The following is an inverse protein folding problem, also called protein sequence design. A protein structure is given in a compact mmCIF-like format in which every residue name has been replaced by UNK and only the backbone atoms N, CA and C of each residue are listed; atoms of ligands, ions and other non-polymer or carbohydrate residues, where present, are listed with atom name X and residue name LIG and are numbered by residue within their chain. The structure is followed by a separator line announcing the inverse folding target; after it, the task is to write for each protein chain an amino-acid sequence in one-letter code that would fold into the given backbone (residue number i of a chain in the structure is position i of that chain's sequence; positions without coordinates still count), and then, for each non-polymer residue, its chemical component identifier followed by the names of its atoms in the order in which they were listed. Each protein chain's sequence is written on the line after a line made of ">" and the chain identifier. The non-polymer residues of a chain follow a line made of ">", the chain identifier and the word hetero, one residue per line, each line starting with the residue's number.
data_IF_785659109126
#
_entry.id   IF_785659109126
#
_cell.length_a   1.000
_cell.length_b   1.000
_cell.length_c   1.000
_cell.angle_alpha   90.00
_cell.angle_beta   90.00
_cell.angle_gamma   90.00
#
_symmetry.space_group_name_H-M   'P 1'
#
loop_
_entity.id
_entity.type
_entity.pdbx_description
1 polymer ?
#
# COMPACT_ATOMS: atom_id res chain seq x y z
N UNK A 1 -43.04 13.71 -3.03
CA UNK A 1 -42.42 14.67 -2.10
C UNK A 1 -41.37 13.39 -1.27
N UNK A 2 -40.01 13.92 -1.74
CA UNK A 2 -39.04 13.14 -0.81
C UNK A 2 -39.27 13.77 0.54
N UNK A 3 -39.59 12.67 1.47
CA UNK A 3 -39.21 12.86 2.76
C UNK A 3 -38.16 12.74 3.16
N UNK A 4 -37.92 14.41 4.48
CA UNK A 4 -36.69 15.08 4.70
C UNK A 4 -37.07 14.92 5.83
N UNK A 5 -35.55 14.29 6.98
CA UNK A 5 -35.57 14.40 8.39
C UNK A 5 -34.56 15.07 8.63
N UNK A 6 -34.65 15.55 9.72
CA UNK A 6 -33.70 16.97 10.39
C UNK A 6 -32.52 16.13 10.43
N UNK A 7 -32.84 14.38 11.41
CA UNK A 7 -32.03 13.65 11.81
C UNK A 7 -32.04 12.32 10.94
N UNK A 8 -30.78 11.58 11.09
CA UNK A 8 -31.31 9.74 10.87
C UNK A 8 -29.69 9.46 11.40
N UNK A 9 -30.23 8.89 12.50
CA UNK A 9 -28.89 7.88 13.22
C UNK A 9 -29.35 6.42 12.89
N UNK A 10 -28.50 5.27 12.40
CA UNK A 10 -28.63 3.87 12.46
C UNK A 10 -27.17 3.23 12.65
N UNK A 11 -27.58 2.34 12.53
CA UNK A 11 -26.49 1.31 12.11
C UNK A 11 -27.14 -0.05 10.47
N UNK A 12 -26.69 0.80 9.73
CA UNK A 12 -27.57 -0.28 9.02
C UNK A 12 -26.58 -1.78 7.99
N UNK A 13 -27.54 -2.77 7.50
CA UNK A 13 -26.75 -3.83 7.44
C UNK A 13 -25.01 -3.45 6.60
N UNK A 14 -24.16 -4.66 7.05
CA UNK A 14 -22.96 -4.09 6.41
C UNK A 14 -22.63 -4.84 5.31
N UNK A 15 -23.17 -5.88 4.99
CA UNK A 15 -23.18 -6.32 3.73
C UNK A 15 -24.64 -7.38 3.44
N UNK A 16 -24.43 -7.75 2.40
CA UNK A 16 -25.29 -9.11 1.90
C UNK A 16 -25.05 -10.00 2.06
N UNK A 17 -26.40 -11.26 2.37
CA UNK A 17 -25.70 -12.45 2.58
C UNK A 17 -26.02 -13.21 1.21
N UNK A 18 -25.23 -13.45 0.79
CA UNK A 18 -25.05 -14.02 -1.02
C UNK A 18 -24.64 -16.04 -0.89
N UNK A 19 -25.62 -16.28 -1.47
CA UNK A 19 -24.96 -17.94 -1.58
C UNK A 19 -23.61 -17.74 -2.55
N UNK A 20 -23.12 -17.95 -1.33
CA UNK A 20 -21.30 -18.12 -1.87
C UNK A 20 -20.12 -17.84 -0.69
N UNK A 21 -19.38 -17.69 -1.07
CA UNK A 21 -18.10 -17.42 -0.04
C UNK A 21 -17.45 -16.22 0.32
N UNK A 22 -18.42 -14.80 -0.39
CA UNK A 22 -18.20 -13.65 -0.43
C UNK A 22 -19.31 -13.24 -0.72
N UNK A 23 -19.58 -12.64 0.62
CA UNK A 23 -20.78 -11.40 0.56
C UNK A 23 -20.08 -9.88 0.56
N UNK A 24 -20.68 -9.17 -0.46
CA UNK A 24 -21.22 -7.58 -1.18
C UNK A 24 -21.14 -6.70 0.01
N UNK A 25 -20.65 -5.55 0.23
CA UNK A 25 -21.11 -4.69 1.41
C UNK A 25 -22.26 -4.09 0.43
N UNK A 26 -22.66 -3.54 1.42
CA UNK A 26 -24.57 -3.26 1.25
C UNK A 26 -24.36 -1.20 2.54
N UNK A 27 -23.81 -1.42 3.11
CA UNK A 27 -23.91 -0.65 3.93
C UNK A 27 -23.55 1.08 3.26
N UNK A 28 -22.38 1.10 2.06
CA UNK A 28 -22.31 2.23 1.02
C UNK A 28 -23.56 2.29 0.81
N UNK A 29 -24.45 1.50 0.15
CA UNK A 29 -25.62 2.32 -0.53
C UNK A 29 -26.51 2.72 0.44
N UNK A 30 -26.65 2.37 1.99
CA UNK A 30 -26.97 3.31 2.64
C UNK A 30 -26.42 4.56 3.03
N UNK A 31 -25.50 4.77 2.88
CA UNK A 31 -24.93 6.38 3.07
C UNK A 31 -25.50 7.01 2.11
N UNK A 32 -25.21 6.17 0.80
CA UNK A 32 -25.87 6.96 -0.17
C UNK A 32 -27.20 7.12 -0.15
N UNK A 33 -27.92 6.38 0.28
CA UNK A 33 -29.84 6.70 0.63
C UNK A 33 -29.72 7.58 1.40
N UNK A 34 -29.08 7.92 2.55
CA UNK A 34 -29.50 8.64 3.98
C UNK A 34 -28.82 10.11 4.16
N UNK A 35 -28.02 10.60 2.96
CA UNK A 35 -27.68 11.64 3.00
C UNK A 35 -28.48 12.60 2.10
N UNK A 36 -29.04 12.68 1.55
CA UNK A 36 -29.76 13.07 0.87
C UNK A 36 -31.57 13.34 1.63
N UNK A 37 -31.90 12.14 2.36
CA UNK A 37 -32.54 12.29 3.09
C UNK A 37 -32.93 13.22 4.17
N UNK A 38 -31.52 13.23 4.70
CA UNK A 38 -31.60 14.10 6.40
C UNK A 38 -30.65 15.31 6.07
N UNK A 39 -30.76 16.20 7.16
CA UNK A 39 -30.23 17.70 7.35
C UNK A 39 -28.37 16.73 7.78
N UNK A 40 -28.99 15.93 8.65
CA UNK A 40 -27.85 15.27 9.72
C UNK A 40 -28.09 13.99 9.62
N UNK A 41 -26.94 13.06 9.16
CA UNK A 41 -26.96 11.58 9.42
C UNK A 41 -25.23 11.14 10.02
N UNK A 42 -25.98 10.49 11.39
CA UNK A 42 -24.79 9.73 12.29
C UNK A 42 -24.75 7.71 11.47
N UNK A 43 -24.14 7.07 11.38
CA UNK A 43 -24.27 5.99 10.85
C UNK A 43 -22.67 5.09 11.78
N UNK A 44 -23.10 4.01 11.87
CA UNK A 44 -22.09 3.24 12.68
C UNK A 44 -21.90 1.56 11.37
N UNK A 45 -20.46 2.48 10.67
CA UNK A 45 -20.42 1.66 10.05
C UNK A 45 -19.05 0.79 9.38
N UNK A 46 -18.82 -0.04 8.57
CA UNK A 46 -17.46 -0.73 8.61
C UNK A 46 -16.22 0.28 7.92
N UNK A 47 -15.29 0.66 8.68
CA UNK A 47 -14.74 1.47 8.23
C UNK A 47 -13.51 1.31 7.53
N UNK A 48 -13.69 0.20 6.68
CA UNK A 48 -12.83 -0.36 5.48
C UNK A 48 -12.40 0.74 4.33
N UNK A 49 -13.69 1.63 4.05
CA UNK A 49 -13.50 2.70 3.16
C UNK A 49 -12.54 3.91 3.29
N UNK A 50 -12.63 3.71 4.79
CA UNK A 50 -11.52 4.95 4.84
C UNK A 50 -10.16 4.49 4.50
N UNK A 51 -9.66 3.41 4.63
CA UNK A 51 -8.31 3.12 3.96
C UNK A 51 -8.14 2.50 2.98
N UNK A 52 -9.67 2.92 2.03
CA UNK A 52 -9.29 2.87 0.28
C UNK A 52 -9.36 1.14 0.14
N UNK A 53 -9.80 0.29 1.04
CA UNK A 53 -9.96 -1.13 1.03
C UNK A 53 -11.37 -1.87 1.32
N UNK A 54 -11.16 -2.91 1.53
CA UNK A 54 -12.74 -3.36 0.89
C UNK A 54 -13.06 -4.05 -0.39
N UNK A 55 -14.41 -4.09 -0.53
CA UNK A 55 -15.09 -4.31 -1.60
C UNK A 55 -15.68 -3.50 -2.39
N UNK A 56 -16.16 -2.31 -1.42
CA UNK A 56 -16.61 -1.08 -2.10
C UNK A 56 -15.56 -0.56 -3.21
N UNK A 57 -16.68 0.05 -3.83
CA UNK A 57 -15.95 0.51 -5.25
C UNK A 57 -15.26 1.59 -5.01
N UNK A 58 -13.72 1.75 -5.62
CA UNK A 58 -12.70 2.47 -4.92
C UNK A 58 -13.61 4.10 -5.58
N UNK A 59 -14.34 4.10 -6.41
CA UNK A 59 -14.36 5.49 -6.73
C UNK A 59 -15.14 6.20 -5.44
N UNK A 60 -16.00 4.96 -5.13
CA UNK A 60 -17.06 5.70 -4.04
C UNK A 60 -16.20 5.58 -2.60
N UNK A 61 -15.33 4.95 -2.50
CA UNK A 61 -14.55 5.20 -1.50
C UNK A 61 -13.57 6.80 -1.28
N UNK A 62 -13.21 6.82 -2.24
CA UNK A 62 -12.74 8.19 -3.42
C UNK A 62 -13.59 9.50 -2.83
N UNK A 63 -14.90 9.31 -3.23
CA UNK A 63 -16.24 10.34 -2.95
C UNK A 63 -16.24 10.81 -1.71
N UNK A 64 -16.14 9.61 -1.02
CA UNK A 64 -16.43 9.51 0.50
C UNK A 64 -15.39 10.14 1.55
N UNK A 65 -14.31 10.21 0.76
CA UNK A 65 -13.24 10.32 1.34
C UNK A 65 -12.90 12.05 1.08
N UNK A 66 -13.10 12.31 0.10
CA UNK A 66 -13.22 13.98 -0.59
C UNK A 66 -14.16 14.87 -0.24
N UNK A 67 -15.48 14.15 0.34
CA UNK A 67 -16.52 14.64 0.99
C UNK A 67 -16.50 15.83 2.20
N UNK A 68 -16.55 16.97 1.81
CA UNK A 68 -16.35 18.02 2.84
C UNK A 68 -17.02 17.99 4.02
N UNK A 69 -18.47 17.41 3.92
CA UNK A 69 -19.48 17.34 4.77
C UNK A 69 -19.51 16.06 5.74
N UNK A 70 -18.53 15.30 5.46
CA UNK A 70 -18.59 13.75 6.13
C UNK A 70 -17.26 14.11 7.50
N UNK A 71 -17.22 13.51 8.40
CA UNK A 71 -16.71 13.95 9.54
C UNK A 71 -16.49 12.38 10.48
N UNK A 72 -15.63 11.97 10.68
CA UNK A 72 -15.38 10.71 11.90
C UNK A 72 -15.89 11.05 13.10
N UNK A 73 -16.48 10.44 13.93
CA UNK A 73 -16.84 10.81 15.31
C UNK A 73 -15.79 9.83 16.19
N UNK A 74 -15.85 8.37 15.66
CA UNK A 74 -15.35 7.46 16.71
C UNK A 74 -14.70 6.50 15.19
N UNK A 75 -13.48 6.06 16.30
CA UNK A 75 -12.88 4.81 14.98
C UNK A 75 -12.72 3.83 15.86
N UNK A 76 -13.00 2.03 16.05
CA UNK A 76 -12.36 1.24 17.05
C UNK A 76 -12.02 0.15 15.74
N UNK A 77 -10.43 0.01 16.04
CA UNK A 77 -10.15 -1.24 15.25
C UNK A 77 -10.13 -2.85 15.48
N UNK A 78 -10.60 -3.16 16.65
CA UNK A 78 -11.20 -4.19 17.31
C UNK A 78 -12.51 -4.16 17.38
N UNK A 79 -13.21 -4.46 16.24
CA UNK A 79 -14.73 -4.05 16.06
C UNK A 79 -15.40 -5.19 17.42
N UNK A 80 -14.79 -6.67 18.01
CA UNK A 80 -15.24 -6.97 19.37
C UNK A 80 -15.55 -6.05 20.21
N UNK A 81 -14.79 -5.21 20.15
CA UNK A 81 -15.39 -3.96 21.72
C UNK A 81 -16.42 -3.29 21.95
N UNK A 82 -17.41 -3.12 20.40
CA UNK A 82 -18.19 -2.61 19.75
C UNK A 82 -19.52 -3.15 20.07
N UNK A 83 -19.26 -4.71 18.97
CA UNK A 83 -19.87 -5.52 18.78
C UNK A 83 -19.39 -7.11 19.56
N UNK A 84 -19.79 -7.63 20.62
CA UNK A 84 -19.28 -9.12 21.09
C UNK A 84 -19.45 -10.17 20.26
N UNK A 85 -18.39 -10.87 19.96
CA UNK A 85 -18.07 -11.79 18.81
C UNK A 85 -18.20 -11.24 17.22
N UNK A 86 -17.78 -10.27 17.34
CA UNK A 86 -17.70 -10.01 15.50
C UNK A 86 -16.35 -9.61 15.28
N UNK A 87 -15.84 -9.71 14.04
CA UNK A 87 -14.49 -9.69 13.78
C UNK A 87 -14.68 -8.87 12.10
N UNK A 88 -14.83 -7.82 12.39
CA UNK A 88 -14.96 -6.91 11.27
C UNK A 88 -13.07 -5.89 11.08
N UNK A 89 -12.98 -6.98 9.70
CA UNK A 89 -11.67 -6.72 9.64
C UNK A 89 -11.63 -4.93 8.66
N UNK A 90 -10.71 -4.24 9.61
CA UNK A 90 -10.80 -3.04 9.64
C UNK A 90 -11.00 -1.92 10.19
N UNK A 91 -11.98 -2.65 11.20
CA UNK A 91 -12.88 -2.18 12.09
C UNK A 91 -14.50 -1.63 12.13
N UNK A 92 -14.72 -0.59 12.64
CA UNK A 92 -15.65 -0.18 13.04
C UNK A 92 -15.70 1.44 13.12
N UNK A 93 -16.89 2.70 12.25
CA UNK A 93 -16.71 3.51 12.38
C UNK A 93 -17.88 4.32 12.60
N UNK A 94 -18.37 4.97 13.55
CA UNK A 94 -19.15 6.59 13.22
C UNK A 94 -18.87 7.46 12.74
N UNK A 95 -19.88 7.49 11.75
CA UNK A 95 -19.60 8.79 10.40
C UNK A 95 -20.89 9.84 10.97
N UNK A 96 -20.71 11.04 10.69
CA UNK A 96 -20.83 12.09 10.63
C UNK A 96 -21.11 13.01 9.80
N UNK A 97 -22.66 13.17 8.79
CA UNK A 97 -22.45 13.90 7.95
C UNK A 97 -23.79 14.87 8.13
N UNK A 98 -23.18 16.43 7.88
CA UNK A 98 -24.06 17.41 8.11
C UNK A 98 -23.79 17.89 6.21
N UNK A 99 -25.39 18.13 5.85
CA UNK A 99 -25.34 19.03 4.24
C UNK A 99 -25.29 20.44 4.76
N UNK A 100 -24.99 20.81 5.94
CA UNK A 100 -24.99 22.58 5.84
C UNK A 100 -23.52 23.05 6.64
N UNK A 101 -22.69 21.87 6.91
CA UNK A 101 -21.22 21.91 7.85
C UNK A 101 -20.22 21.66 7.31
N UNK A 102 -19.71 22.32 6.24
CA UNK A 102 -18.21 22.05 6.18
C UNK A 102 -17.34 21.26 6.90
N UNK A 103 -16.65 20.04 7.01
CA UNK A 103 -16.27 19.63 8.11
C UNK A 103 -14.68 19.92 7.78
N UNK A 104 -14.34 19.76 6.21
CA UNK A 104 -13.03 19.36 5.49
C UNK A 104 -13.12 18.09 5.23
N UNK A 105 -12.43 18.02 4.17
CA UNK A 105 -12.61 16.33 3.29
C UNK A 105 -11.46 15.38 4.19
N UNK A 106 -11.35 14.31 4.65
CA UNK A 106 -10.80 13.30 5.26
C UNK A 106 -9.89 13.48 4.54
N UNK A 107 -9.81 12.54 3.30
CA UNK A 107 -8.77 12.42 2.23
C UNK A 107 -7.88 11.34 2.55
N UNK A 108 -6.92 11.10 3.93
CA UNK A 108 -6.22 10.20 4.83
C UNK A 108 -6.61 10.15 5.57
N UNK A 109 -7.37 8.86 5.92
CA UNK A 109 -7.55 8.41 7.41
C UNK A 109 -6.37 7.61 7.81
N UNK A 110 -6.31 7.66 9.82
CA UNK A 110 -5.49 6.96 10.21
C UNK A 110 -6.10 6.60 11.52
N UNK A 111 -6.05 5.46 11.99
CA UNK A 111 -6.82 5.05 13.19
C UNK A 111 -5.91 6.08 14.89
N UNK A 112 -5.45 6.37 14.35
CA UNK A 112 -4.32 8.07 15.39
C UNK A 112 -4.64 9.14 15.06
N UNK A 113 -6.13 9.52 15.87
CA UNK A 113 -6.18 10.77 15.89
C UNK A 113 -5.17 12.33 15.87
N UNK A 114 -4.45 11.70 16.89
CA UNK A 114 -2.95 13.04 16.89
C UNK A 114 -2.14 13.32 15.27
N UNK A 115 -2.08 12.11 14.23
CA UNK A 115 -1.61 11.64 13.07
C UNK A 115 -2.64 12.27 12.29
N UNK A 116 -3.94 12.12 12.42
CA UNK A 116 -4.93 13.03 11.06
C UNK A 116 -4.56 14.18 11.12
N UNK A 117 -4.74 14.94 12.44
CA UNK A 117 -4.16 16.32 12.78
C UNK A 117 -3.25 17.07 11.76
N UNK A 118 -2.24 16.07 12.25
CA UNK A 118 -0.76 16.46 11.52
C UNK A 118 -0.96 16.24 10.38
N UNK A 119 -1.44 15.57 9.59
CA UNK A 119 -2.08 15.36 7.89
C UNK A 119 -2.46 16.40 7.61
N UNK A 120 -3.30 16.64 8.26
CA UNK A 120 -4.55 17.96 7.93
C UNK A 120 -3.32 19.41 7.76
N UNK A 121 -2.62 19.52 8.82
CA UNK A 121 -1.68 20.67 8.63
C UNK A 121 -0.38 20.69 7.81
N UNK A 122 0.00 19.38 7.16
CA UNK A 122 1.48 19.21 6.63
C UNK A 122 0.90 19.20 5.32
N UNK A 123 -0.77 18.81 5.03
CA UNK A 123 -1.10 19.06 3.25
C UNK A 123 -1.59 20.38 3.04
N UNK A 124 -1.51 21.32 3.70
CA UNK A 124 -0.99 22.81 3.49
C UNK A 124 -0.14 23.01 2.61
N UNK A 125 0.72 22.50 3.18
CA UNK A 125 2.44 22.87 2.81
C UNK A 125 3.12 22.11 1.88
N UNK A 126 2.50 20.92 1.78
CA UNK A 126 3.13 19.91 0.57
C UNK A 126 3.02 20.49 -0.66
N UNK A 127 4.13 20.33 -1.38
CA UNK A 127 3.58 20.56 -2.98
C UNK A 127 3.78 18.94 -4.01
N UNK A 128 4.47 17.95 -3.54
CA UNK A 128 4.62 16.72 -3.81
C UNK A 128 4.35 15.76 -2.89
N UNK A 129 3.79 14.45 -3.21
CA UNK A 129 3.51 13.50 -1.87
C UNK A 129 5.10 12.53 -2.31
N UNK A 130 5.87 11.81 -1.31
CA UNK A 130 6.20 10.67 -1.54
C UNK A 130 5.56 9.64 -2.39
N UNK A 131 4.31 9.31 -1.86
CA UNK A 131 3.65 8.48 -3.21
C UNK A 131 4.00 8.54 -4.33
N UNK A 132 4.38 9.57 -4.69
CA UNK A 132 4.36 9.62 -6.21
C UNK A 132 5.85 9.37 -6.67
N UNK A 133 6.19 8.94 -6.33
CA UNK A 133 7.91 8.17 -6.35
C UNK A 133 8.16 6.75 -5.57
N UNK A 134 6.97 6.14 -5.21
CA UNK A 134 7.00 5.08 -4.52
C UNK A 134 6.16 3.86 -5.55
N UNK A 135 6.98 3.09 -6.23
CA UNK A 135 6.78 2.02 -6.65
C UNK A 135 6.23 0.52 -6.22
N UNK A 136 5.15 0.00 -6.42
CA UNK A 136 4.52 -1.01 -5.85
C UNK A 136 5.14 -2.30 -5.69
N UNK A 137 5.28 -3.31 -4.84
CA UNK A 137 5.80 -4.80 -5.37
C UNK A 137 5.63 -5.38 -6.64
N UNK A 138 4.56 -4.60 -7.18
CA UNK A 138 3.87 -5.66 -8.02
C UNK A 138 4.72 -4.76 -9.60
N UNK A 139 5.29 -3.96 -9.38
CA UNK A 139 5.40 -2.98 -10.63
C UNK A 139 6.11 -3.79 -11.58
N UNK A 140 7.44 -4.49 -11.18
CA UNK A 140 8.60 -5.29 -12.10
C UNK A 140 7.36 -6.69 -13.18
N UNK A 141 7.62 -6.81 -14.35
CA UNK A 141 6.61 -7.96 -14.92
C UNK A 141 7.83 -8.45 -15.86
N UNK A 142 7.40 -9.78 -16.18
CA UNK A 142 7.71 -10.58 -17.33
C UNK A 142 7.00 -10.05 -18.52
N UNK A 143 7.80 -10.18 -19.55
CA UNK A 143 7.53 -9.84 -20.99
C UNK A 143 6.46 -11.39 -21.47
N UNK A 144 6.28 -11.10 -22.87
CA UNK A 144 5.60 -12.71 -23.50
C UNK A 144 6.94 -13.15 -24.12
N UNK A 145 8.04 -12.55 -24.44
CA UNK A 145 9.57 -12.95 -24.89
C UNK A 145 9.81 -14.09 -24.05
N UNK A 146 9.88 -13.99 -22.38
CA UNK A 146 10.32 -15.14 -21.75
C UNK A 146 10.01 -16.36 -21.90
N UNK A 147 8.35 -16.00 -22.57
CA UNK A 147 7.52 -17.66 -22.64
C UNK A 147 7.99 -18.25 -24.31
N UNK A 148 8.38 -17.00 -25.16
CA UNK A 148 8.65 -17.11 -26.37
C UNK A 148 9.88 -18.05 -26.78
N UNK A 149 11.08 -18.27 -25.78
CA UNK A 149 12.02 -18.16 -25.86
C UNK A 149 11.95 -19.53 -24.74
N UNK A 150 11.36 -19.84 -23.57
CA UNK A 150 11.47 -20.69 -22.47
C UNK A 150 9.90 -21.28 -22.68
N UNK A 151 9.63 -21.79 -23.77
CA UNK A 151 7.75 -22.33 -23.36
C UNK A 151 7.99 -23.15 -22.58
N UNK A 152 8.44 -24.35 -22.23
CA UNK A 152 8.74 -25.66 -21.03
C UNK A 152 8.60 -24.76 -19.83
N UNK A 153 8.60 -23.47 -19.32
CA UNK A 153 8.10 -22.88 -18.23
C UNK A 153 6.32 -22.93 -17.91
N UNK A 154 5.57 -22.64 -18.93
CA UNK A 154 4.45 -23.25 -18.90
C UNK A 154 3.39 -24.73 -18.86
N UNK A 155 4.78 -25.96 -18.97
CA UNK A 155 4.56 -26.98 -18.45
C UNK A 155 4.93 -27.51 -17.37
N UNK A 156 5.65 -26.87 -16.84
CA UNK A 156 6.60 -27.27 -15.49
C UNK A 156 5.69 -27.06 -13.92
N UNK A 157 6.18 -28.04 -13.34
CA UNK A 157 5.17 -28.39 -11.91
C UNK A 157 6.49 -28.53 -11.18
N UNK A 158 5.84 -28.15 -9.80
CA UNK A 158 6.25 -28.42 -8.41
C UNK A 158 5.57 -29.00 -7.08
N UNK A 159 5.96 -29.37 -6.44
CA UNK A 159 5.43 -30.17 -5.54
C UNK A 159 5.32 -29.25 -4.06
N UNK A 160 4.46 -28.82 -3.56
CA UNK A 160 3.60 -27.44 -2.53
C UNK A 160 2.99 -27.99 -2.07
N UNK A 161 2.96 -28.51 -0.79
CA UNK A 161 2.35 -28.98 0.42
C UNK A 161 2.19 -30.88 -0.32
N UNK A 162 3.02 -31.32 -1.02
CA UNK A 162 2.90 -32.78 -0.86
C UNK A 162 1.42 -32.73 -2.50
N UNK A 163 1.66 -31.90 -3.02
CA UNK A 163 0.70 -31.71 -4.01
C UNK A 163 1.54 -30.91 -5.20
N UNK A 164 1.46 -31.58 -6.76
CA UNK A 164 1.83 -31.05 -7.61
C UNK A 164 1.04 -30.26 -8.32
N UNK A 165 1.64 -28.80 -8.82
CA UNK A 165 1.19 -28.02 -8.72
C UNK A 165 1.67 -27.06 -10.24
N UNK A 166 1.42 -26.15 -10.76
CA UNK A 166 2.19 -25.64 -11.52
C UNK A 166 3.32 -24.13 -10.96
N UNK A 167 4.28 -24.76 -11.42
CA UNK A 167 5.45 -23.87 -11.15
C UNK A 167 5.13 -22.18 -11.51
N UNK A 168 4.13 -21.70 -12.15
CA UNK A 168 3.79 -20.46 -12.30
C UNK A 168 2.17 -20.49 -12.05
N UNK A 169 1.71 -20.01 -11.16
CA UNK A 169 0.44 -19.99 -10.70
C UNK A 169 -0.59 -19.53 -11.36
N UNK A 170 -1.57 -19.66 -12.04
CA UNK A 170 -2.75 -19.13 -12.56
C UNK A 170 -3.25 -17.60 -12.49
N UNK A 171 -2.78 -16.77 -13.33
CA UNK A 171 -3.38 -15.26 -13.41
C UNK A 171 -2.20 -14.61 -12.67
N UNK A 172 -0.98 -15.20 -12.67
CA UNK A 172 0.53 -14.82 -12.56
C UNK A 172 1.31 -14.89 -12.95
N UNK A 173 1.17 -15.26 -14.38
CA UNK A 173 1.89 -15.38 -15.45
C UNK A 173 3.03 -13.86 -15.69
N UNK A 174 2.84 -13.19 -15.52
CA UNK A 174 3.85 -11.85 -15.51
C UNK A 174 4.32 -11.60 -14.67
N UNK A 175 4.04 -12.03 -12.91
CA UNK A 175 4.67 -11.68 -11.77
C UNK A 175 5.95 -12.26 -11.43
N UNK A 176 6.99 -11.88 -11.02
CA UNK A 176 7.73 -11.73 -10.16
C UNK A 176 7.72 -11.64 -8.54
N UNK A 177 6.73 -12.78 -8.34
CA UNK A 177 6.63 -13.18 -7.11
C UNK A 177 7.44 -13.21 -5.67
N UNK A 178 7.53 -13.24 -4.53
CA UNK A 178 8.46 -12.99 -3.49
C UNK A 178 9.53 -14.66 -3.93
N UNK A 179 8.88 -16.09 -4.52
CA UNK A 179 9.23 -16.79 -4.21
C UNK A 179 9.95 -17.43 -6.12
N UNK A 180 10.27 -16.55 -6.92
CA UNK A 180 10.39 -16.82 -8.51
C UNK A 180 11.77 -16.92 -8.38
N UNK A 181 12.61 -16.76 -7.77
CA UNK A 181 13.81 -17.08 -7.90
C UNK A 181 14.02 -18.63 -7.47
N UNK A 182 13.85 -19.12 -6.75
CA UNK A 182 13.01 -20.57 -6.49
C UNK A 182 12.60 -21.34 -7.36
N UNK A 183 12.03 -21.25 -8.32
CA UNK A 183 11.11 -21.82 -9.16
C UNK A 183 12.05 -21.26 -10.31
N UNK A 184 12.04 -20.02 -10.73
CA UNK A 184 12.74 -20.15 -12.29
C UNK A 184 14.58 -20.02 -12.75
N UNK A 185 15.57 -20.30 -10.97
CA UNK A 185 16.62 -20.64 -11.17
C UNK A 185 17.01 -21.50 -11.97
N UNK A 186 18.75 -21.18 -13.05
CA UNK A 186 19.26 -21.58 -13.82
C UNK A 186 18.37 -21.76 -15.17
N UNK A 187 17.17 -21.06 -15.20
CA UNK A 187 16.10 -21.21 -16.26
C UNK A 187 16.33 -20.00 -17.10
N UNK A 188 15.67 -18.88 -16.20
CA UNK A 188 15.93 -17.17 -16.45
C UNK A 188 16.71 -16.51 -15.99
N UNK A 189 16.95 -17.37 -14.31
CA UNK A 189 17.73 -16.41 -13.61
C UNK A 189 19.05 -17.21 -13.01
N UNK A 190 20.03 -16.35 -13.50
CA UNK A 190 21.25 -16.72 -13.02
C UNK A 190 22.54 -16.08 -12.32
N UNK A 191 23.29 -16.36 -11.34
CA UNK A 191 24.27 -16.06 -10.34
C UNK A 191 25.62 -15.31 -11.59
N UNK A 192 25.56 -15.41 -12.77
CA UNK A 192 26.55 -15.00 -13.76
C UNK A 192 25.96 -13.94 -14.32
N UNK A 193 26.74 -13.34 -15.13
CA UNK A 193 25.91 -12.46 -16.87
C UNK A 193 25.81 -13.37 -17.45
N UNK A 194 24.67 -13.64 -18.36
CA UNK A 194 24.63 -14.69 -19.59
C UNK A 194 26.05 -13.83 -20.55
N UNK A 195 26.25 -14.79 -21.90
CA UNK A 195 26.57 -13.71 -22.84
C UNK A 195 25.42 -13.46 -23.62
N UNK A 196 24.83 -13.01 -23.38
CA UNK A 196 23.59 -12.04 -24.38
C UNK A 196 24.01 -10.49 -23.73
N UNK A 197 23.23 -9.32 -25.38
CA UNK A 197 23.63 -8.24 -25.59
C UNK A 197 23.08 -7.70 -24.71
N UNK A 198 21.74 -7.75 -23.68
CA UNK A 198 21.74 -6.53 -22.36
C UNK A 198 21.62 -7.93 -21.30
N UNK A 199 21.73 -7.78 -20.01
CA UNK A 199 20.99 -8.07 -19.33
C UNK A 199 20.73 -7.12 -18.22
N UNK A 200 20.08 -7.42 -17.04
CA UNK A 200 19.74 -6.50 -16.04
C UNK A 200 19.95 -7.64 -14.97
N UNK A 201 19.44 -6.76 -13.52
CA UNK A 201 19.94 -8.02 -12.38
C UNK A 201 18.33 -7.50 -11.50
N UNK A 202 17.79 -8.49 -10.91
CA UNK A 202 16.30 -8.41 -10.41
C UNK A 202 16.72 -8.60 -8.79
N UNK A 203 16.46 -7.88 -7.95
CA UNK A 203 16.98 -7.56 -6.06
C UNK A 203 16.12 -8.73 -5.80
N UNK A 204 15.95 -10.36 -4.85
CA UNK A 204 14.71 -10.54 -4.25
C UNK A 204 15.48 -11.68 -3.73
N UNK A 205 15.00 -12.67 -3.15
CA UNK A 205 15.64 -13.78 -1.94
C UNK A 205 14.88 -15.02 -2.65
N UNK A 206 16.12 -15.97 -2.55
CA UNK A 206 16.43 -16.99 -2.84
C UNK A 206 16.88 -17.83 -1.41
N UNK A 207 16.27 -18.97 -1.01
CA UNK A 207 16.67 -19.78 0.22
C UNK A 207 16.37 -18.79 1.21
N UNK A 208 15.37 -17.66 1.43
CA UNK A 208 15.75 -16.60 2.56
C UNK A 208 16.93 -15.38 2.70
N UNK A 209 17.77 -15.82 1.58
CA UNK A 209 18.71 -14.86 1.36
C UNK A 209 18.54 -13.38 0.79
N UNK A 210 18.75 -12.35 0.49
CA UNK A 210 18.86 -11.33 -0.34
C UNK A 210 19.77 -11.35 -1.16
N UNK A 211 19.30 -11.56 -2.70
CA UNK A 211 20.35 -11.71 -3.93
C UNK A 211 19.74 -11.12 -4.73
N UNK A 212 20.75 -10.58 -6.00
CA UNK A 212 20.65 -10.37 -6.96
C UNK A 212 20.74 -11.21 -8.45
N UNK A 213 20.13 -11.50 -9.18
CA UNK A 213 20.47 -12.33 -10.11
C UNK A 213 20.03 -12.14 -11.45
N UNK A 214 20.76 -12.30 -12.26
CA UNK A 214 21.00 -12.12 -13.73
C UNK A 214 19.64 -12.88 -14.62
N UNK A 215 18.90 -11.52 -15.73
CA UNK A 215 18.27 -12.01 -16.46
C UNK A 215 17.80 -11.47 -17.92
N UNK A 216 17.85 -12.13 -18.84
CA UNK A 216 17.76 -11.17 -20.48
C UNK A 216 16.97 -10.34 -19.93
N UNK A 217 17.19 -9.20 -20.56
CA UNK A 217 16.53 -7.72 -20.38
C UNK A 217 14.91 -7.76 -21.08
N UNK A 218 15.34 -8.44 -21.89
CA UNK A 218 14.10 -8.96 -23.57
C UNK A 218 12.66 -9.66 -22.19
N UNK A 219 13.16 -9.81 -21.07
CA UNK A 219 12.31 -10.53 -20.01
C UNK A 219 11.84 -9.81 -19.26
N UNK A 220 12.27 -8.56 -19.22
CA UNK A 220 11.60 -7.89 -18.43
C UNK A 220 11.13 -6.71 -19.35
N UNK A 221 9.63 -6.39 -18.54
CA UNK A 221 9.06 -5.47 -19.00
C UNK A 221 9.42 -3.73 -18.67
N UNK A 222 9.52 -3.11 -19.54
CA UNK A 222 9.89 -1.50 -19.57
C UNK A 222 9.18 -1.16 -18.28
N UNK A 223 10.48 -0.60 -17.40
CA UNK A 223 9.53 0.66 -15.87
C UNK A 223 10.27 1.67 -15.87
N UNK A 224 9.91 2.68 -15.45
CA UNK A 224 10.63 4.05 -15.48
C UNK A 224 11.79 4.16 -14.50
N UNK A 225 11.82 3.05 -13.51
CA UNK A 225 12.99 3.34 -12.45
C UNK A 225 13.99 1.87 -12.82
N UNK A 226 13.42 1.35 -13.71
CA UNK A 226 14.55 0.20 -14.04
C UNK A 226 16.18 0.64 -14.31
N UNK A 227 16.14 0.87 -14.62
CA UNK A 227 17.60 2.16 -15.11
C UNK A 227 17.99 3.23 -14.78
N UNK A 228 17.18 3.48 -13.91
CA UNK A 228 17.64 4.84 -12.75
C UNK A 228 17.86 4.35 -11.24
N UNK A 229 18.74 4.85 -10.84
CA UNK A 229 18.61 4.64 -8.96
C UNK A 229 17.57 4.84 -8.27
N UNK A 230 17.53 4.27 -7.32
CA UNK A 230 16.47 3.99 -6.53
C UNK A 230 16.99 3.07 -4.86
N UNK A 231 15.62 2.97 -4.11
CA UNK A 231 15.64 2.62 -2.68
C UNK A 231 14.81 0.96 -2.41
N UNK A 232 15.41 0.50 -2.56
CA UNK A 232 14.41 -0.77 -1.92
C UNK A 232 14.54 -1.28 -0.53
N UNK A 233 12.93 -1.27 -0.30
CA UNK A 233 12.85 -1.51 1.04
C UNK A 233 11.72 -3.34 1.24
N UNK A 234 11.87 -3.86 2.20
CA UNK A 234 11.23 -5.09 2.19
C UNK A 234 9.75 -4.32 2.26
N UNK A 235 8.60 -5.37 1.64
CA UNK A 235 6.89 -4.55 1.68
C UNK A 235 6.54 -4.91 2.79
N UNK A 236 7.12 -6.24 3.82
CA UNK A 236 6.72 -6.83 5.12
C UNK A 236 7.96 -6.33 6.00
N UNK A 237 7.60 -4.80 6.94
CA UNK A 237 8.53 -4.27 8.07
C UNK A 237 7.84 -4.20 9.24
N UNK A 238 8.04 -5.41 10.17
CA UNK A 238 8.01 -4.98 11.87
C UNK A 238 6.68 -5.91 12.13
N UNK A 239 5.99 -5.77 12.71
CA UNK A 239 4.33 -5.96 13.50
C UNK A 239 3.16 -4.96 12.96
N UNK A 240 3.65 -3.85 12.68
CA UNK A 240 2.98 -2.86 11.93
C UNK A 240 2.19 -2.00 13.17
N UNK A 241 2.84 -2.10 14.71
CA UNK A 241 2.94 -1.32 15.85
C UNK A 241 3.17 -0.13 15.53
N UNK A 242 2.48 0.92 16.09
CA UNK A 242 2.74 1.90 16.11
C UNK A 242 4.42 2.95 16.99
N UNK A 243 5.29 3.20 16.40
CA UNK A 243 6.70 3.67 16.43
C UNK A 243 7.63 2.53 16.47
N UNK A 244 7.05 1.39 15.29
CA UNK A 244 8.30 0.64 14.59
C UNK A 244 9.00 1.46 13.43
N UNK A 245 10.56 1.24 13.96
CA UNK A 245 11.00 1.63 12.88
C UNK A 245 11.61 0.58 11.40
N UNK A 246 11.54 1.39 10.30
CA UNK A 246 11.59 0.97 8.66
C UNK A 246 12.93 0.31 8.96
N UNK A 247 13.35 -0.50 8.63
CA UNK A 247 14.90 -1.69 8.07
C UNK A 247 15.26 -0.23 7.10
N UNK A 248 16.62 -0.65 7.18
CA UNK A 248 17.78 0.22 6.36
C UNK A 248 17.10 -0.34 4.72
N UNK A 249 17.31 1.00 3.86
CA UNK A 249 17.44 0.67 2.72
C UNK A 249 18.32 -0.14 1.94
N UNK A 250 18.76 -0.96 1.07
CA UNK A 250 19.47 -1.45 -0.14
C UNK A 250 18.98 -0.61 -1.19
N UNK A 251 20.40 0.08 -1.75
CA UNK A 251 20.30 0.79 -3.02
C UNK A 251 19.94 0.09 -4.15
N UNK A 252 19.50 0.17 -4.89
CA UNK A 252 19.37 -0.59 -6.35
C UNK A 252 19.61 0.44 -7.62
N UNK A 253 20.98 -0.24 -7.86
CA UNK A 253 21.44 0.38 -9.16
C UNK A 253 21.20 0.32 -10.46
N UNK A 254 21.47 0.84 -11.44
CA UNK A 254 20.68 1.11 -12.46
C UNK A 254 20.65 -0.45 -13.33
N UNK A 255 19.71 -0.62 -14.11
CA UNK A 255 19.67 -1.91 -14.56
C UNK A 255 19.31 -2.53 -13.02
N UNK A 256 19.06 -2.42 -12.31
CA UNK A 256 18.15 -3.59 -11.37
C UNK A 256 17.04 -3.09 -10.79
N UNK A 257 16.43 -4.63 -11.27
CA UNK A 257 14.71 -4.09 -11.18
C UNK A 257 14.24 -5.12 -9.52
N UNK A 258 12.73 -5.42 -8.93
CA UNK A 258 13.05 -6.26 -7.88
C UNK A 258 11.90 -7.64 -7.40
N UNK A 259 12.00 -8.37 -6.57
CA UNK A 259 10.65 -9.05 -6.95
C UNK A 259 9.64 -8.84 -5.85
N UNK A 260 8.54 -9.05 -5.98
CA UNK A 260 7.02 -8.75 -4.83
C UNK A 260 7.82 -8.88 -3.39
N UNK A 261 9.10 -9.10 -2.73
CA UNK A 261 9.36 -8.96 -1.64
C UNK A 261 9.56 -7.48 -1.18
N UNK A 262 9.96 -6.60 -2.62
CA UNK A 262 10.20 -5.64 -2.24
C UNK A 262 9.45 -4.24 -2.58
N UNK A 263 9.62 -2.88 -2.10
CA UNK A 263 9.30 -1.55 -3.10
C UNK A 263 10.26 -1.15 -3.31
N UNK A 264 10.41 -0.31 -4.08
CA UNK A 264 10.83 0.52 -4.60
C UNK A 264 10.51 2.28 -4.39
N UNK A 265 11.95 2.94 -4.14
CA UNK A 265 11.42 4.76 -3.63
C UNK A 265 12.53 5.11 -4.97
N UNK A 266 12.04 6.30 -5.44
CA UNK A 266 12.79 6.84 -6.24
C UNK A 266 12.79 6.76 -7.79
N UNK A 267 13.07 7.34 -8.78
CA UNK A 267 14.06 7.42 -9.99
C UNK A 267 15.05 8.31 -9.94
N UNK A 268 16.00 8.32 -9.48
CA UNK A 268 17.44 9.11 -9.24
C UNK A 268 18.34 8.81 -10.72
N UNK A 269 18.36 10.21 -11.20
CA UNK A 269 19.74 10.27 -12.30
C UNK A 269 20.99 9.82 -11.82
N UNK A 270 21.30 9.97 -10.86
CA UNK A 270 22.69 9.64 -10.10
C UNK A 270 22.48 9.46 -8.82
N UNK A 271 23.36 8.25 -8.17
CA UNK A 271 23.72 7.65 -7.31
C UNK A 271 23.60 8.55 -5.78
N UNK A 272 24.45 9.43 -6.09
CA UNK A 272 24.39 10.68 -4.62
C UNK A 272 22.98 10.89 -4.26
N UNK A 273 21.68 10.88 -5.30
CA UNK A 273 20.57 11.95 -5.16
C UNK A 273 19.55 10.65 -3.96
N UNK A 274 20.47 9.23 -4.77
CA UNK A 274 19.62 8.16 -4.37
C UNK A 274 20.29 7.90 -2.47
N UNK A 275 21.38 8.57 -2.72
CA UNK A 275 21.66 8.34 -0.98
C UNK A 275 21.72 9.70 -0.44
N UNK A 276 21.56 10.86 -0.98
CA UNK A 276 21.01 12.18 -0.23
C UNK A 276 19.13 11.99 0.14
N UNK A 277 18.68 10.85 -0.56
CA UNK A 277 16.87 10.77 -0.11
C UNK A 277 17.07 9.34 1.19
N UNK A 278 18.05 8.64 0.71
CA UNK A 278 18.44 7.65 2.00
C UNK A 278 18.45 8.36 3.01
N UNK A 279 19.87 8.93 3.24
CA UNK A 279 20.14 9.38 4.28
C UNK A 279 19.21 10.77 5.03
N UNK A 280 18.30 11.56 3.99
CA UNK A 280 17.23 12.38 4.84
C UNK A 280 16.06 10.93 5.26
N UNK A 281 16.00 9.79 5.17
CA UNK A 281 15.19 9.47 6.01
C UNK A 281 16.11 8.56 6.73
N UNK A 282 17.11 8.41 6.87
CA UNK A 282 17.26 7.59 7.85
C UNK A 282 18.57 8.67 9.28
N UNK A 283 18.31 10.08 8.98
CA UNK A 283 19.10 11.16 9.71
C UNK A 283 18.69 11.46 10.68
N UNK A 284 19.54 12.23 11.80
CA UNK A 284 18.78 12.78 12.99
C UNK A 284 18.21 13.83 12.19
N UNK A 285 17.06 14.21 13.09
CA UNK A 285 16.78 15.63 12.75
C UNK A 285 17.72 16.88 12.67
N UNK A 286 18.31 17.26 11.57
CA UNK A 286 18.98 18.38 11.66
C UNK A 286 18.89 20.11 12.60
N UNK A 287 17.72 19.71 13.11
CA UNK A 287 17.38 20.82 14.28
C UNK A 287 17.09 20.41 15.60
N UNK A 288 16.75 19.04 15.93
CA UNK A 288 16.85 18.52 17.51
C UNK A 288 17.62 17.45 17.70
N UNK A 289 18.59 17.50 16.22
CA UNK A 289 19.65 16.23 16.93
C UNK A 289 19.20 14.59 17.58
N UNK A 290 17.77 15.03 16.81
CA UNK A 290 17.09 13.27 17.30
C UNK A 290 17.27 11.98 16.29
N UNK A 291 17.25 10.91 16.66
CA UNK A 291 17.32 9.99 15.38
C UNK A 291 15.69 10.14 14.78
N UNK A 292 15.97 10.64 13.31
CA UNK A 292 14.54 10.35 12.49
C UNK A 292 14.50 9.06 12.45
N UNK A 293 14.88 8.22 12.38
CA UNK A 293 14.23 6.86 12.54
C UNK A 293 13.15 6.71 13.32
N UNK A 294 13.78 6.96 14.05
CA UNK A 294 12.31 6.61 15.23
C UNK A 294 11.12 7.06 15.74
N UNK A 295 10.92 7.93 14.20
CA UNK A 295 10.18 8.51 14.15
C UNK A 295 8.81 8.98 12.83
N UNK A 296 9.44 8.24 11.58
CA UNK A 296 8.96 7.53 10.41
C UNK A 296 7.98 7.09 10.55
N UNK A 297 6.75 6.43 10.47
CA UNK A 297 6.09 5.65 9.78
C UNK A 297 5.39 5.37 8.98
N UNK A 298 5.48 4.04 8.29
CA UNK A 298 4.87 3.46 7.15
C UNK A 298 3.33 2.85 7.35
N UNK A 299 2.32 3.78 6.81
CA UNK A 299 1.00 3.63 7.08
C UNK A 299 0.23 2.62 5.75
N UNK A 300 1.09 1.85 5.54
CA UNK A 300 0.36 0.34 4.82
C UNK A 300 1.17 0.66 3.42
N UNK A 301 1.11 -0.05 2.73
CA UNK A 301 1.82 -0.03 1.28
C UNK A 301 0.70 0.34 -0.02
N UNK A 302 -0.27 0.71 0.81
CA UNK A 302 -1.53 1.37 0.33
C UNK A 302 -1.88 2.81 -0.05
N UNK A 303 -1.36 3.04 1.69
CA UNK A 303 -1.73 4.39 1.58
C UNK A 303 -0.17 5.85 0.89
N UNK A 304 0.87 4.51 1.36
CA UNK A 304 1.95 4.98 0.38
C UNK A 304 2.46 6.77 0.97
N UNK A 305 2.25 7.01 2.58
CA UNK A 305 2.36 8.11 2.98
C UNK A 305 3.20 7.91 4.36
N UNK A 306 4.49 8.85 4.29
CA UNK A 306 5.35 9.10 5.74
C UNK A 306 5.51 9.89 6.04
N UNK A 307 5.33 10.03 7.48
CA UNK A 307 5.12 11.76 8.63
C UNK A 307 6.43 10.85 9.56
N UNK A 308 6.60 12.10 9.37
CA UNK A 308 8.13 12.43 10.30
C UNK A 308 7.18 12.94 11.85
N UNK A 309 6.96 12.00 12.89
CA UNK A 309 6.64 12.08 14.09
C UNK A 309 7.34 12.54 15.56
N UNK A 310 8.11 13.56 14.73
CA UNK A 310 8.62 13.76 15.95
C UNK A 310 8.09 15.29 16.76
N UNK A 311 7.80 15.15 17.93
CA UNK A 311 7.16 16.05 18.85
C UNK A 311 8.46 17.12 19.39
N UNK A 312 8.86 17.29 18.05
CA UNK A 312 9.58 18.64 18.26
C UNK A 312 9.28 20.03 18.05
N UNK A 313 9.10 20.66 19.37
CA UNK A 313 8.62 22.02 19.11
C UNK A 313 9.22 22.69 18.67
N UNK A 314 10.89 23.05 18.02
CA UNK A 314 11.43 23.67 17.05
C UNK A 314 11.05 23.10 15.29
N UNK A 315 10.35 22.11 15.13
CA UNK A 315 10.14 21.70 13.70
C UNK A 315 8.25 22.62 13.27
N UNK A 316 7.87 23.63 14.17
CA UNK A 316 7.20 23.89 13.85
C UNK A 316 5.98 22.72 12.75
N UNK A 317 5.88 21.33 13.20
CA UNK A 317 5.18 20.68 12.41
C UNK A 317 4.93 20.72 10.54
N UNK A 318 6.00 20.24 10.63
CA UNK A 318 6.19 20.32 8.86
C UNK A 318 5.33 19.25 8.63
#
# INVERSE_FOLDING_TARGET
>A
TSMKFDYVIGNPPYQDEMEGTSDNPVYNLFMDATYPMASVVELITPARFLFNAGKTPKTWNEKMLNDEHLKILYYEQNSAKIFNNTDIKGGVVITYHDREKECGAIQIFTAYPLLNTIIQKVKKRIKSSLSDIVFAPESYKFTKQMYVDCPEILSMTMISKGKEVPLISKGHDYDLTSNIFDKLYNIVFFETKQDTDEVVQIFGRKSNERVCLYIDRRYIAKHPNLDKYKLFFPKANGSGRFGEVMTDSDIGEKGVGHTQTFISIGAFDTREEALADREVRSTKCYKCGRAARKKMHWFSARTKAYYCLADCPEHGYI
#
